data_IF_611354367789
#
_entry.id   IF_611354367789
#
_cell.length_a   1.000
_cell.length_b   1.000
_cell.length_c   1.000
_cell.angle_alpha   90.00
_cell.angle_beta   90.00
_cell.angle_gamma   90.00
#
_symmetry.space_group_name_H-M   'P 1'
#
loop_
_entity.id
_entity.type
_entity.pdbx_description
1 polymer ?
#
# COMPACT_ATOMS: atom_id res chain seq x y z
N UNK A 1 16.24 -20.18 -5.88
CA UNK A 1 15.91 -20.19 -4.79
C UNK A 1 15.26 -18.85 -4.24
N UNK A 2 13.86 -18.80 -4.40
CA UNK A 2 13.25 -17.58 -3.80
C UNK A 2 13.07 -17.31 -2.30
N UNK A 3 13.60 -16.48 -1.92
CA UNK A 3 13.71 -15.83 -0.46
C UNK A 3 11.92 -15.25 -0.50
N UNK A 4 11.64 -15.58 0.86
CA UNK A 4 10.14 -15.19 1.29
C UNK A 4 10.66 -13.74 0.77
N UNK A 5 10.00 -12.90 0.65
CA UNK A 5 9.58 -11.52 1.27
C UNK A 5 9.11 -11.42 2.49
N UNK A 6 10.08 -10.55 3.81
CA UNK A 6 9.29 -10.24 5.26
C UNK A 6 8.24 -8.94 4.83
N UNK A 7 7.27 -9.47 4.93
CA UNK A 7 5.97 -8.63 5.77
C UNK A 7 6.51 -7.84 7.05
N UNK A 8 6.81 -6.58 7.16
CA UNK A 8 6.51 -5.69 8.07
C UNK A 8 5.36 -5.57 8.73
N UNK A 9 4.84 -6.73 9.17
CA UNK A 9 3.47 -6.49 9.34
C UNK A 9 3.03 -6.13 11.52
N UNK A 10 3.29 -4.78 11.12
CA UNK A 10 2.98 -4.13 12.11
C UNK A 10 2.80 -2.35 12.67
N UNK A 11 1.75 -1.93 11.32
CA UNK A 11 0.87 -0.82 11.64
C UNK A 11 0.06 -0.66 11.33
N UNK A 12 -0.61 -1.81 11.68
CA UNK A 12 -2.44 -1.57 11.44
C UNK A 12 -2.77 -2.09 12.83
N UNK A 13 -1.99 -2.44 13.56
CA UNK A 13 -2.50 -3.60 14.87
C UNK A 13 -2.83 -3.22 16.14
N UNK A 14 -3.65 -2.94 17.23
CA UNK A 14 -3.83 -2.81 18.23
C UNK A 14 -3.43 -4.57 19.13
N UNK A 15 -2.97 -4.40 20.01
CA UNK A 15 -2.71 -5.81 21.02
C UNK A 15 -3.79 -5.81 21.65
N UNK A 16 -4.83 -6.32 21.78
CA UNK A 16 -5.26 -6.41 23.37
C UNK A 16 -4.91 -7.53 23.88
N UNK A 17 -4.58 -7.25 25.34
CA UNK A 17 -4.07 -8.74 26.28
C UNK A 17 -4.97 -8.75 26.91
N UNK A 18 -6.03 -9.83 26.66
CA UNK A 18 -6.44 -10.00 27.69
C UNK A 18 -6.67 -11.87 27.77
N UNK A 19 -6.43 -12.59 29.12
CA UNK A 19 -5.79 -13.96 29.29
C UNK A 19 -6.47 -14.52 29.34
N UNK A 20 -5.43 -15.76 29.27
CA UNK A 20 -5.17 -17.22 29.56
C UNK A 20 -6.88 -17.82 29.53
N UNK A 21 -7.26 -18.17 28.16
CA UNK A 21 -8.17 -19.47 27.78
C UNK A 21 -8.09 -19.71 26.68
N UNK A 22 -8.04 -21.71 26.10
CA UNK A 22 -8.82 -22.13 25.13
C UNK A 22 -8.36 -21.63 23.29
N UNK A 23 -7.81 -21.17 22.86
CA UNK A 23 -7.85 -21.18 21.23
C UNK A 23 -9.05 -20.63 20.23
N UNK A 24 -8.95 -18.83 20.74
CA UNK A 24 -9.80 -18.65 20.13
C UNK A 24 -9.08 -18.07 18.36
N UNK A 25 -9.41 -18.10 17.35
CA UNK A 25 -8.83 -17.30 16.21
C UNK A 25 -8.48 -16.01 16.42
N UNK A 26 -7.42 -15.70 16.46
CA UNK A 26 -6.99 -14.14 16.59
C UNK A 26 -7.45 -13.56 15.78
N UNK A 27 -8.47 -12.82 16.39
CA UNK A 27 -9.56 -12.18 15.19
C UNK A 27 -8.23 -10.63 14.93
N UNK A 28 -7.79 -10.53 13.73
CA UNK A 28 -6.87 -9.38 13.75
C UNK A 28 -7.78 -8.21 13.33
N UNK A 29 -8.10 -7.62 14.22
CA UNK A 29 -8.60 -6.44 14.31
C UNK A 29 -8.57 -5.58 13.38
N UNK A 30 -8.41 -5.83 12.05
CA UNK A 30 -8.56 -4.94 10.50
C UNK A 30 -9.41 -3.21 10.73
N UNK A 31 -8.99 -2.50 10.85
CA UNK A 31 -9.21 -0.96 10.96
C UNK A 31 -10.40 -0.81 10.33
N UNK A 32 -11.19 -0.57 10.83
CA UNK A 32 -12.65 0.47 9.78
C UNK A 32 -11.98 1.22 8.49
N UNK A 33 -13.10 1.24 7.63
CA UNK A 33 -12.70 2.35 6.56
C UNK A 33 -12.84 3.65 7.47
N UNK A 34 -13.69 3.70 8.08
CA UNK A 34 -13.51 5.40 9.05
C UNK A 34 -11.83 5.51 9.83
N UNK A 35 -11.80 4.62 11.06
CA UNK A 35 -10.61 4.41 10.87
C UNK A 35 -9.31 4.60 9.64
N UNK A 36 -9.15 4.17 8.64
CA UNK A 36 -8.82 3.87 6.97
C UNK A 36 -8.56 5.14 6.88
N UNK A 37 -9.88 6.01 6.68
CA UNK A 37 -9.59 7.01 6.28
C UNK A 37 -9.38 8.10 7.08
N UNK A 38 -9.12 8.53 8.36
CA UNK A 38 -8.78 9.02 9.23
C UNK A 38 -7.38 8.90 9.14
N UNK A 39 -6.86 8.19 9.10
CA UNK A 39 -5.11 7.24 8.77
C UNK A 39 -4.65 8.10 7.25
N UNK A 40 -5.42 8.80 5.90
CA UNK A 40 -4.82 8.51 4.98
C UNK A 40 -5.78 9.73 4.24
N UNK A 41 -5.20 9.91 2.98
CA UNK A 41 -5.67 10.88 2.13
C UNK A 41 -7.23 10.30 1.21
N UNK A 42 -7.63 9.26 2.15
CA UNK A 42 -8.56 8.59 1.25
C UNK A 42 -10.04 9.14 1.42
N UNK A 43 -10.80 9.09 1.03
CA UNK A 43 -11.87 9.48 1.59
C UNK A 43 -13.29 8.27 2.08
N UNK A 44 -13.78 8.27 3.41
CA UNK A 44 -14.46 7.08 3.66
C UNK A 44 -15.25 6.67 2.80
N UNK A 45 -15.96 7.27 1.90
CA UNK A 45 -16.69 6.84 1.04
C UNK A 45 -16.07 6.31 -0.32
N UNK A 46 -14.30 6.51 -0.87
CA UNK A 46 -13.71 5.81 -1.72
C UNK A 46 -13.07 4.06 -0.86
N UNK A 47 -13.16 4.29 0.19
CA UNK A 47 -12.68 3.03 1.00
C UNK A 47 -13.75 1.93 0.95
N UNK A 48 -14.85 2.75 1.19
CA UNK A 48 -16.53 1.54 1.37
C UNK A 48 -16.32 1.17 0.27
N UNK A 49 -16.62 1.63 -0.78
CA UNK A 49 -16.69 1.98 -1.92
C UNK A 49 -15.96 1.03 -3.24
N UNK A 50 -14.33 1.12 -3.14
CA UNK A 50 -13.37 0.62 -3.52
C UNK A 50 -12.70 -1.18 -2.85
N UNK A 51 -13.31 -0.76 -1.64
CA UNK A 51 -11.95 -2.12 -0.80
C UNK A 51 -12.75 -3.51 -0.73
N UNK A 52 -12.17 -4.46 0.17
CA UNK A 52 -13.15 -5.49 0.40
C UNK A 52 -12.34 -5.96 1.55
N UNK A 53 -12.91 -6.25 2.66
CA UNK A 53 -12.31 -7.14 3.93
C UNK A 53 -11.62 -8.43 3.59
N UNK A 54 -12.03 -9.68 2.73
CA UNK A 54 -11.19 -10.81 2.55
C UNK A 54 -10.42 -10.20 1.71
N UNK A 55 -10.04 -9.49 0.78
CA UNK A 55 -8.53 -8.85 0.31
C UNK A 55 -7.46 -8.69 0.56
N UNK A 56 -7.93 -8.06 2.05
CA UNK A 56 -6.69 -7.38 2.60
C UNK A 56 -5.58 -7.83 3.47
N UNK A 57 -5.64 -9.38 3.40
CA UNK A 57 -4.09 -9.75 3.87
C UNK A 57 -3.48 -10.87 2.13
N UNK A 58 -4.27 -10.21 1.05
CA UNK A 58 -4.25 -11.12 -0.33
C UNK A 58 -3.16 -10.06 -0.80
N UNK A 59 -1.95 -10.80 -1.74
CA UNK A 59 -1.25 -10.30 -2.43
C UNK A 59 -1.94 -10.44 -3.65
N UNK A 60 -1.38 -9.40 -4.88
CA UNK A 60 -1.98 -8.83 -6.20
C UNK A 60 -1.07 -10.15 -7.11
N UNK A 61 -1.86 -11.18 -7.85
CA UNK A 61 -1.15 -11.98 -8.88
C UNK A 61 -1.14 -11.05 -10.09
N UNK A 62 -0.16 -10.37 -10.86
CA UNK A 62 -0.06 -9.93 -11.67
C UNK A 62 -0.56 -10.48 -13.03
N UNK A 63 -0.53 -11.46 -13.19
CA UNK A 63 -0.82 -12.67 -14.15
C UNK A 63 -1.66 -13.37 -14.38
N UNK A 64 -3.04 -12.90 -13.25
CA UNK A 64 -4.24 -13.24 -13.38
C UNK A 64 -5.14 -11.67 -13.63
N UNK A 65 -6.44 -11.88 -14.08
CA UNK A 65 -7.33 -10.84 -14.34
C UNK A 65 -7.15 -9.90 -13.46
N UNK A 66 -6.92 -8.67 -13.56
CA UNK A 66 -7.09 -6.94 -12.76
C UNK A 66 -8.48 -7.33 -12.55
N UNK A 67 -8.84 -7.52 -10.70
CA UNK A 67 -10.32 -6.81 -10.13
C UNK A 67 -9.85 -5.65 -9.44
N UNK A 68 -10.68 -4.53 -9.74
CA UNK A 68 -11.00 -2.87 -9.03
C UNK A 68 -10.49 -3.18 -7.63
N UNK A 69 -11.27 -3.93 -6.85
CA UNK A 69 -11.66 -3.87 -5.54
C UNK A 69 -10.12 -4.36 -5.34
N UNK A 70 -9.85 -5.37 -5.54
CA UNK A 70 -8.18 -6.19 -5.04
C UNK A 70 -7.39 -4.96 -5.58
N UNK A 71 -7.41 -4.29 -6.64
CA UNK A 71 -6.19 -4.00 -6.88
C UNK A 71 -5.94 -2.15 -5.74
N UNK A 72 -7.40 -2.19 -5.36
CA UNK A 72 -7.63 -0.70 -4.80
C UNK A 72 -7.04 -1.12 -3.16
N UNK A 73 -7.63 -2.54 -3.17
CA UNK A 73 -7.29 -3.21 -1.45
C UNK A 73 -6.08 -2.78 -0.82
N UNK A 74 -5.31 -4.19 -2.17
CA UNK A 74 -3.65 -3.76 -1.80
C UNK A 74 -3.20 -2.11 -1.82
N UNK A 75 -3.38 -1.90 -2.93
CA UNK A 75 -2.64 -0.33 -2.75
C UNK A 75 -3.23 0.44 -1.35
N UNK A 76 -4.13 0.39 -1.06
CA UNK A 76 -4.92 0.75 0.09
C UNK A 76 -4.21 0.51 1.22
N UNK A 77 -4.29 -0.82 1.70
CA UNK A 77 -3.13 -1.89 2.45
C UNK A 77 -1.97 -0.57 2.85
N UNK A 78 -1.19 -0.95 1.89
CA UNK A 78 0.07 0.08 1.40
C UNK A 78 0.43 1.16 1.65
N UNK A 79 -0.80 1.76 1.59
CA UNK A 79 -0.77 3.45 1.92
C UNK A 79 -1.22 4.12 3.39
N UNK A 80 -1.59 2.72 3.94
CA UNK A 80 -1.66 2.87 5.08
C UNK A 80 -0.59 2.14 6.05
N UNK A 81 -0.04 0.86 5.68
CA UNK A 81 1.58 0.92 5.98
C UNK A 81 2.66 1.67 6.28
N UNK A 82 3.06 2.78 4.74
CA UNK A 82 3.94 3.22 4.30
C UNK A 82 3.90 4.46 5.33
N UNK A 83 2.45 4.95 6.21
CA UNK A 83 2.44 6.13 7.06
C UNK A 83 3.77 5.80 7.89
N UNK A 84 4.12 4.57 8.72
CA UNK A 84 5.08 4.11 9.45
C UNK A 84 5.83 4.29 9.04
N UNK A 85 6.53 4.55 7.93
CA UNK A 85 8.08 4.28 7.59
C UNK A 85 8.57 6.00 7.67
N UNK A 86 9.24 5.69 8.59
CA UNK A 86 10.05 7.13 8.29
C UNK A 86 11.17 8.17 7.46
N UNK A 87 11.97 7.24 6.85
CA UNK A 87 12.55 7.71 6.40
C UNK A 87 12.16 7.13 4.11
N UNK A 88 12.36 7.93 3.48
CA UNK A 88 12.37 8.35 2.36
C UNK A 88 13.21 6.84 1.64
N UNK A 89 14.32 7.08 2.36
CA UNK A 89 15.12 5.16 1.45
C UNK A 89 13.89 4.37 1.87
N UNK A 90 13.97 3.88 2.61
CA UNK A 90 12.62 3.03 3.59
C UNK A 90 11.97 2.91 2.68
N UNK A 91 10.91 3.90 2.61
CA UNK A 91 9.58 3.83 1.61
C UNK A 91 9.86 3.45 0.14
N UNK A 92 10.87 4.20 -0.06
CA UNK A 92 11.40 3.77 -1.65
C UNK A 92 11.50 2.21 -1.74
N UNK A 93 12.20 1.83 -0.77
CA UNK A 93 12.94 0.37 -1.25
C UNK A 93 11.64 -0.66 -0.63
N UNK A 94 10.78 -0.04 -0.04
CA UNK A 94 9.59 -0.79 0.12
C UNK A 94 8.51 -1.00 -1.05
N UNK A 95 8.14 0.12 -1.07
CA UNK A 95 7.48 0.33 -2.73
C UNK A 95 7.81 -0.29 -3.76
N UNK A 96 9.16 -0.48 -3.91
CA UNK A 96 9.97 -0.94 -5.24
C UNK A 96 9.65 -2.76 -4.57
N UNK A 97 9.92 -3.17 -3.50
CA UNK A 97 9.67 -4.45 -3.19
C UNK A 97 8.26 -4.96 -3.37
N UNK A 98 7.12 -4.01 -3.08
CA UNK A 98 5.88 -4.67 -2.72
C UNK A 98 5.07 -4.37 -4.38
N UNK A 99 5.78 -3.73 -5.27
CA UNK A 99 5.20 -3.33 -6.80
C UNK A 99 6.40 -3.55 -7.56
N UNK A 100 6.93 -5.39 -7.27
CA UNK A 100 7.84 -5.47 -8.08
C UNK A 100 7.19 -6.07 -9.40
N UNK A 101 7.43 -5.77 -10.48
CA UNK A 101 7.17 -6.32 -11.65
C UNK A 101 5.61 -5.38 -12.37
N UNK A 102 5.36 -4.39 -11.69
CA UNK A 102 4.05 -3.85 -11.62
C UNK A 102 4.57 -2.74 -12.81
N UNK A 103 3.68 -2.49 -14.17
CA UNK A 103 3.67 -1.70 -14.84
C UNK A 103 2.91 -0.54 -15.03
N UNK A 104 2.50 0.43 -15.89
CA UNK A 104 1.06 1.82 -15.95
C UNK A 104 -0.05 0.59 -16.14
N UNK A 105 0.21 -0.17 -16.49
CA UNK A 105 -1.06 -1.74 -17.18
C UNK A 105 -1.40 -1.73 -15.45
N UNK A 106 -0.86 -2.17 -14.46
CA UNK A 106 -1.48 -2.79 -13.53
C UNK A 106 -2.17 -1.37 -12.28
N UNK A 107 -1.73 -0.45 -12.48
CA UNK A 107 -2.18 1.18 -12.12
C UNK A 107 -3.42 1.22 -12.73
N UNK A 108 -3.71 1.08 -13.97
CA UNK A 108 -4.59 1.76 -14.46
C UNK A 108 -6.37 1.11 -13.88
N UNK A 109 -5.92 -0.38 -13.14
CA UNK A 109 -7.08 -1.42 -12.51
C UNK A 109 -7.44 -0.22 -11.24
N UNK A 110 -5.95 0.72 -10.66
CA UNK A 110 -6.50 1.62 -9.43
C UNK A 110 -7.17 2.27 -9.44
N UNK A 111 -8.21 2.78 -8.43
CA UNK A 111 -9.02 4.09 -9.05
C UNK A 111 -8.00 5.42 -8.61
N UNK A 112 -8.80 6.54 -9.04
CA UNK A 112 -7.77 7.58 -8.61
C UNK A 112 -7.29 8.03 -7.26
N UNK A 113 -8.62 8.32 -6.28
CA UNK A 113 -8.29 7.99 -4.74
C UNK A 113 -6.90 7.59 -4.11
N UNK A 114 -7.05 6.40 -4.52
CA UNK A 114 -5.51 5.66 -3.95
C UNK A 114 -4.89 5.69 -4.61
N UNK A 115 -4.38 5.98 -5.86
CA UNK A 115 -3.45 6.07 -6.52
C UNK A 115 -2.89 7.98 -6.05
N UNK A 116 -3.71 8.58 -5.66
CA UNK A 116 -3.66 10.01 -5.66
C UNK A 116 -2.52 10.08 -3.83
N UNK A 117 -3.40 9.30 -2.96
CA UNK A 117 -2.85 8.96 -1.83
C UNK A 117 -1.62 8.11 -1.35
N UNK A 118 -1.40 7.36 -2.49
CA UNK A 118 0.01 7.09 -2.86
C UNK A 118 0.81 7.76 -3.00
N UNK A 119 0.89 8.39 -3.97
CA UNK A 119 1.69 9.65 -4.35
C UNK A 119 2.10 10.71 -3.09
N UNK A 120 1.03 10.64 -2.67
CA UNK A 120 1.14 12.06 -2.02
C UNK A 120 1.93 11.48 -0.46
N UNK A 121 1.73 10.05 -0.06
CA UNK A 121 2.94 9.28 1.14
C UNK A 121 4.09 9.35 0.57
N UNK A 122 4.96 8.91 -0.89
CA UNK A 122 6.28 9.54 -1.34
C UNK A 122 6.42 10.63 -1.71
N UNK A 123 5.44 11.61 -1.96
CA UNK A 123 6.03 13.59 -2.00
C UNK A 123 6.04 14.04 -0.57
N UNK A 124 5.44 13.05 0.44
CA UNK A 124 4.77 13.95 1.91
C UNK A 124 6.81 13.58 2.42
N UNK A 125 7.20 12.69 1.77
CA UNK A 125 8.69 11.75 2.59
C UNK A 125 9.68 12.62 1.48
N UNK A 126 9.30 13.13 0.83
CA UNK A 126 10.17 13.84 -0.10
C UNK A 126 10.70 13.36 -1.19
N UNK A 127 10.15 12.56 -1.72
CA UNK A 127 9.95 12.11 -3.16
C UNK A 127 9.36 13.41 -4.28
N UNK A 128 10.53 13.20 -5.50
CA UNK A 128 10.16 14.11 -6.15
C UNK A 128 10.21 13.45 -7.78
N UNK A 129 8.89 13.75 -8.35
CA UNK A 129 8.45 13.31 -9.51
C UNK A 129 8.81 14.57 -10.84
N UNK A 130 9.57 13.95 -11.58
CA UNK A 130 9.33 15.07 -12.76
C UNK A 130 8.02 16.07 -13.45
N UNK A 131 7.92 16.91 -14.06
CA UNK A 131 6.87 17.00 -14.10
C UNK A 131 6.60 16.56 -15.61
N UNK A 132 4.89 17.07 -15.77
CA UNK A 132 4.70 16.61 -17.20
C UNK A 132 3.88 15.05 -17.19
N UNK A 133 4.16 13.77 -16.06
CA UNK A 133 4.16 12.50 -16.06
C UNK A 133 2.49 12.51 -15.20
N UNK A 134 1.74 11.69 -16.20
CA UNK A 134 0.42 10.97 -15.52
C UNK A 134 0.49 10.41 -14.40
N UNK A 135 -0.41 10.12 -13.56
CA UNK A 135 -0.44 10.01 -11.88
C UNK A 135 0.04 8.26 -12.18
N UNK A 136 -0.09 7.37 -13.22
CA UNK A 136 0.26 6.08 -13.60
C UNK A 136 1.85 6.15 -13.80
N UNK A 137 2.17 7.45 -14.64
CA UNK A 137 3.56 6.84 -14.80
C UNK A 137 4.22 7.84 -13.87
N UNK A 138 3.65 8.04 -12.67
CA UNK A 138 4.54 8.69 -11.28
C UNK A 138 4.83 7.59 -10.54
N UNK A 139 3.21 6.47 -10.36
CA UNK A 139 3.63 5.56 -9.27
C UNK A 139 4.46 4.31 -10.34
N UNK A 140 4.59 4.66 -11.65
CA UNK A 140 5.78 3.41 -12.27
C UNK A 140 7.12 4.11 -11.98
N UNK A 141 7.43 4.94 -11.81
CA UNK A 141 8.66 6.45 -11.87
C UNK A 141 9.96 5.40 -10.72
N UNK A 142 9.07 5.21 -9.35
CA UNK A 142 10.59 5.44 -8.76
C UNK A 142 10.71 3.33 -8.84
N UNK A 143 10.04 2.85 -9.91
CA UNK A 143 10.43 1.62 -10.04
C UNK A 143 11.55 1.58 -11.12
N UNK A 144 11.53 2.10 -11.88
CA UNK A 144 12.11 1.86 -13.11
C UNK A 144 13.47 2.72 -12.62
N UNK A 145 13.93 3.87 -11.67
CA UNK A 145 14.81 4.69 -11.29
C UNK A 145 15.01 4.42 -10.10
N UNK A 146 15.66 2.96 -9.78
CA UNK A 146 16.11 2.21 -8.05
C UNK A 146 17.66 3.89 -7.67
N UNK A 147 17.60 4.05 -8.64
CA UNK A 147 18.89 5.33 -8.12
C UNK A 147 18.45 6.66 -7.25
N UNK A 148 17.04 7.18 -7.75
CA UNK A 148 16.44 8.16 -7.66
C UNK A 148 16.59 8.75 -5.91
N UNK A 149 17.08 7.26 -5.02
CA UNK A 149 17.16 8.18 -3.69
C UNK A 149 18.82 7.78 -3.47
N UNK A 150 20.00 7.98 -4.33
CA UNK A 150 21.33 7.76 -3.82
C UNK A 150 21.76 9.39 -3.68
N UNK A 151 21.30 9.79 -2.43
CA UNK A 151 22.08 11.06 -1.98
C UNK A 151 22.23 10.32 -0.33
N UNK A 152 23.26 10.67 0.38
CA UNK A 152 24.21 10.37 1.41
C UNK A 152 22.45 10.75 2.57
#
# INVERSE_FOLDING_TARGET
MSSPVRTNKELCMRTITHDNSGTVPRQQNILSHEEMAEGSDISVHAWRAGTAFEFWDRTVDIEQPLDRVHMNTYVGQLVTEYQGILTLRALVRAYQEDFEGWTTYQFEYTSRPFKRAMLKTLERKGYHFPSGLTQNEKLVYPLDNKEAVRAP
#
